data_IF_230578580412
#
_entry.id   IF_230578580412
#
_cell.length_a   1.000
_cell.length_b   1.000
_cell.length_c   1.000
_cell.angle_alpha   90.00
_cell.angle_beta   90.00
_cell.angle_gamma   90.00
#
_symmetry.space_group_name_H-M   'P 1'
#
loop_
_entity.id
_entity.type
_entity.pdbx_description
1 polymer ?
#
# COMPACT_ATOMS: atom_id res chain seq x y z
N UNK A 1 -16.12 -1.91 23.64
CA UNK A 1 -15.69 -0.85 24.31
C UNK A 1 -14.63 -0.36 24.17
N UNK A 2 -14.18 0.57 23.40
CA UNK A 2 -12.31 1.02 23.84
C UNK A 2 -12.23 1.47 24.98
N UNK A 3 -10.81 0.74 25.75
CA UNK A 3 -10.47 1.37 26.65
C UNK A 3 -9.12 2.40 26.24
N UNK A 4 -8.83 2.66 27.85
CA UNK A 4 -7.34 3.32 27.68
C UNK A 4 -6.20 2.62 27.07
N UNK A 5 -6.31 1.64 27.65
CA UNK A 5 -4.93 0.63 27.31
C UNK A 5 -4.57 0.31 25.42
N UNK A 6 -5.70 0.22 25.18
CA UNK A 6 -5.61 -0.04 23.91
C UNK A 6 -5.62 1.27 22.97
N UNK A 7 -5.66 2.64 23.41
CA UNK A 7 -5.20 3.99 22.90
C UNK A 7 -4.10 3.98 23.29
N UNK A 8 -3.34 3.06 24.46
CA UNK A 8 -1.65 4.11 24.72
C UNK A 8 -1.11 3.22 23.87
N UNK A 9 -1.64 2.19 22.99
CA UNK A 9 -0.31 1.33 21.79
C UNK A 9 -0.26 2.05 20.50
N UNK A 10 -0.81 3.03 20.50
CA UNK A 10 -1.00 3.98 19.19
C UNK A 10 -0.06 5.48 20.07
N UNK A 11 1.44 5.70 19.03
CA UNK A 11 1.86 6.78 19.81
C UNK A 11 1.14 7.87 19.45
N UNK A 12 0.39 7.95 19.03
CA UNK A 12 -0.57 9.04 18.43
C UNK A 12 -1.21 9.57 20.15
N UNK A 13 -1.93 8.73 21.18
CA UNK A 13 -2.08 8.50 21.90
C UNK A 13 -1.33 8.69 23.56
N UNK A 14 -0.06 7.94 23.27
CA UNK A 14 0.79 8.02 24.37
C UNK A 14 1.04 9.30 24.92
N UNK A 15 0.84 10.50 24.26
CA UNK A 15 1.13 12.00 25.41
C UNK A 15 0.05 12.16 25.96
N UNK A 16 -1.13 12.35 25.77
CA UNK A 16 -2.45 12.72 26.07
C UNK A 16 -2.61 12.61 27.51
N UNK A 17 -3.24 13.68 28.19
CA UNK A 17 -3.50 13.53 29.61
C UNK A 17 -4.95 12.30 29.64
N UNK A 18 -4.53 11.36 30.59
CA UNK A 18 -5.94 10.32 31.55
C UNK A 18 -7.60 10.81 31.10
N UNK A 19 -7.29 12.27 31.62
CA UNK A 19 -9.14 12.53 31.14
C UNK A 19 -9.26 12.69 29.61
N UNK A 20 -8.19 13.05 28.85
CA UNK A 20 -8.35 12.87 27.48
C UNK A 20 -8.59 11.97 27.05
N UNK A 21 -7.93 10.50 27.03
CA UNK A 21 -7.54 9.16 26.90
C UNK A 21 -9.15 8.87 27.29
N UNK A 22 -10.01 9.07 28.83
CA UNK A 22 -11.21 8.47 28.84
C UNK A 22 -12.05 9.43 28.04
N UNK A 23 -11.97 10.56 27.60
CA UNK A 23 -13.05 11.80 26.63
C UNK A 23 -13.38 10.70 25.68
N UNK A 24 -12.10 10.43 24.62
CA UNK A 24 -12.21 9.04 23.68
C UNK A 24 -12.74 8.40 23.50
N UNK A 25 -12.22 7.05 24.33
CA UNK A 25 -12.58 6.34 24.94
C UNK A 25 -14.82 6.29 25.34
N UNK A 26 -14.79 7.62 26.09
CA UNK A 26 -16.77 7.86 25.72
C UNK A 26 -17.63 7.70 24.23
N UNK A 27 -16.74 8.33 23.56
CA UNK A 27 -17.33 8.78 22.45
C UNK A 27 -16.72 8.07 21.18
N UNK A 28 -16.09 7.12 21.31
CA UNK A 28 -15.33 6.51 20.20
C UNK A 28 -16.82 5.40 20.39
N UNK A 29 -17.51 5.17 18.87
CA UNK A 29 -18.57 4.10 18.44
C UNK A 29 -18.06 2.67 17.92
N UNK A 30 -17.90 1.85 18.68
CA UNK A 30 -17.62 0.49 18.25
C UNK A 30 -18.15 -0.20 16.30
N UNK A 31 -17.20 -0.61 15.65
CA UNK A 31 -17.79 -1.14 14.69
C UNK A 31 -16.72 -2.62 14.29
N UNK A 32 -18.17 -3.64 14.03
CA UNK A 32 -17.41 -4.70 14.02
C UNK A 32 -17.63 -5.23 12.57
N UNK A 33 -16.36 -6.05 11.71
CA UNK A 33 -16.18 -6.01 10.48
C UNK A 33 -16.01 -7.52 10.60
N UNK A 34 -16.72 -8.29 9.29
CA UNK A 34 -16.25 -9.28 8.96
C UNK A 34 -15.32 -9.20 8.36
N UNK A 35 -14.73 -10.74 8.02
CA UNK A 35 -13.61 -10.81 6.45
C UNK A 35 -14.35 -10.45 4.93
N UNK A 36 -13.59 -9.48 4.85
CA UNK A 36 -13.93 -9.12 3.38
C UNK A 36 -14.79 -7.90 3.35
N UNK A 37 -15.45 -7.11 4.76
CA UNK A 37 -16.24 -6.23 4.74
C UNK A 37 -15.31 -4.80 4.31
N UNK A 38 -16.15 -3.92 3.54
CA UNK A 38 -15.40 -2.76 3.19
C UNK A 38 -16.04 -2.13 4.34
N UNK A 39 -14.62 -1.14 4.91
CA UNK A 39 -14.62 -0.20 5.85
C UNK A 39 -14.90 1.05 5.38
N UNK A 40 -14.19 1.70 4.45
CA UNK A 40 -14.30 2.54 3.41
C UNK A 40 -13.71 2.22 2.18
N UNK A 41 -14.56 3.28 0.96
CA UNK A 41 -14.12 2.88 -0.37
C UNK A 41 -13.86 4.28 -0.96
N UNK A 42 -12.48 4.02 -2.16
CA UNK A 42 -12.20 4.99 -2.74
C UNK A 42 -13.73 6.15 -3.38
N UNK A 43 -13.14 6.77 -3.26
CA UNK A 43 -13.80 8.25 -3.89
C UNK A 43 -15.08 8.98 -3.06
N UNK A 44 -15.29 7.47 -1.27
CA UNK A 44 -16.24 8.17 -0.32
C UNK A 44 -15.81 10.00 0.69
N UNK A 45 -16.73 10.29 0.57
CA UNK A 45 -16.29 11.19 1.53
C UNK A 45 -15.73 10.36 2.80
N UNK A 46 -14.99 11.46 3.75
CA UNK A 46 -14.75 10.31 5.25
C UNK A 46 -15.47 10.44 6.07
N UNK A 47 -15.66 9.50 6.45
CA UNK A 47 -17.17 9.16 7.99
C UNK A 47 -16.70 9.85 9.66
N UNK A 48 -14.79 9.68 9.33
CA UNK A 48 -14.17 9.91 10.95
C UNK A 48 -12.68 9.27 11.21
N UNK A 49 -12.69 9.84 12.04
CA UNK A 49 -11.40 8.95 12.65
C UNK A 49 -11.78 7.34 12.99
N UNK A 50 -10.37 6.67 12.53
CA UNK A 50 -10.58 5.43 12.81
C UNK A 50 -9.47 4.52 13.31
N UNK A 51 -9.90 3.78 14.63
CA UNK A 51 -9.19 3.02 15.04
C UNK A 51 -9.02 1.33 15.28
N UNK A 52 -8.31 0.48 14.60
CA UNK A 52 -8.33 -0.77 14.47
C UNK A 52 -7.33 -1.22 15.89
N UNK A 53 -8.53 -1.96 16.60
CA UNK A 53 -7.90 -2.50 17.95
C UNK A 53 -7.37 -4.27 17.40
N UNK A 54 -7.88 -4.69 16.93
CA UNK A 54 -7.83 -6.03 16.51
C UNK A 54 -8.26 -6.55 15.03
N UNK A 55 -7.45 -7.70 14.20
CA UNK A 55 -7.86 -7.48 13.11
C UNK A 55 -6.37 -7.28 11.95
N UNK A 56 -6.74 -7.16 10.90
CA UNK A 56 -6.16 -6.59 9.49
C UNK A 56 -6.91 -6.34 8.85
N UNK A 57 -6.71 -4.36 8.15
CA UNK A 57 -7.34 -4.57 6.77
C UNK A 57 -6.26 -3.94 6.01
N UNK A 58 -6.39 -4.53 4.70
CA UNK A 58 -6.19 -4.74 3.12
C UNK A 58 -6.44 -3.15 2.60
N UNK A 59 -5.10 -2.55 2.09
CA UNK A 59 -5.27 -1.00 1.26
C UNK A 59 -5.64 -1.73 -0.20
N UNK A 60 -5.83 -0.94 -0.71
CA UNK A 60 -6.59 -0.81 -2.60
C UNK A 60 -6.93 0.11 -3.12
N UNK A 61 -6.19 0.37 -3.65
CA UNK A 61 -7.03 1.27 -5.24
C UNK A 61 -7.12 1.30 -6.30
N UNK A 62 -7.95 1.64 -6.98
CA UNK A 62 -8.36 1.18 -8.57
C UNK A 62 -7.77 2.17 -9.24
N UNK A 63 -6.74 1.00 -10.55
CA UNK A 63 -5.72 2.00 -11.23
C UNK A 63 -6.41 1.20 -12.71
N UNK A 64 -6.36 1.71 -13.66
CA UNK A 64 -6.40 1.09 -15.06
C UNK A 64 -7.52 0.02 -15.31
N UNK A 65 -8.68 0.20 -14.74
CA UNK A 65 -9.69 -0.48 -14.29
C UNK A 65 -9.87 -2.13 -13.24
N UNK A 66 -8.75 -1.87 -12.42
CA UNK A 66 -8.31 -2.92 -11.74
C UNK A 66 -7.79 -2.74 -10.04
N UNK A 67 -8.37 -3.21 -9.23
CA UNK A 67 -8.20 -3.20 -8.37
C UNK A 67 -6.74 -3.51 -7.21
N UNK A 68 -5.89 -2.44 -7.12
CA UNK A 68 -4.57 -2.94 -7.08
C UNK A 68 -4.02 -3.36 -5.10
N UNK A 69 -3.68 -3.99 -4.50
CA UNK A 69 -3.06 -3.70 -3.40
C UNK A 69 -1.95 -2.81 -3.08
N UNK A 70 -2.01 -2.22 -2.63
CA UNK A 70 -0.88 -0.89 -2.03
C UNK A 70 -0.30 -1.91 -0.80
N UNK A 71 -0.79 -2.21 0.07
CA UNK A 71 -0.21 -2.74 1.41
C UNK A 71 -1.56 -3.53 2.60
N UNK A 72 -1.43 -3.35 3.73
CA UNK A 72 -1.93 -3.69 4.74
C UNK A 72 -1.58 -3.28 6.15
N UNK A 73 -2.51 -3.22 6.88
CA UNK A 73 -2.16 -2.51 8.63
C UNK A 73 -2.61 -3.86 9.24
N UNK A 74 -1.71 -4.18 10.40
CA UNK A 74 -2.59 -4.74 11.62
C UNK A 74 -3.06 -4.58 12.41
N UNK A 75 -3.52 -4.75 13.54
CA UNK A 75 -4.02 -3.79 14.72
C UNK A 75 -2.70 -3.66 15.54
N UNK A 76 -2.10 -2.84 16.32
CA UNK A 76 -3.21 -1.52 16.76
C UNK A 76 -2.46 -0.40 15.07
N UNK A 77 -3.23 0.15 15.02
CA UNK A 77 -3.31 1.12 13.62
C UNK A 77 -4.91 2.55 13.63
N UNK A 78 -4.45 2.77 12.69
CA UNK A 78 -5.55 4.14 12.40
C UNK A 78 -5.74 4.74 11.31
N UNK A 79 -6.86 5.09 11.20
CA UNK A 79 -7.00 5.98 9.17
C UNK A 79 -7.84 6.78 9.69
N UNK A 80 -7.84 7.90 8.53
CA UNK A 80 -9.11 9.00 8.10
C UNK A 80 -8.21 10.14 8.65
N UNK A 81 -7.32 10.39 9.34
CA UNK A 81 -6.47 11.93 9.81
C UNK A 81 -5.93 12.15 8.76
N UNK A 82 -5.99 12.04 7.75
CA UNK A 82 -5.94 12.71 6.57
C UNK A 82 -6.65 13.72 5.76
N UNK A 83 -8.07 12.74 5.78
CA UNK A 83 -8.87 12.94 4.81
C UNK A 83 -9.51 14.02 5.47
N UNK A 84 -9.70 13.93 7.02
CA UNK A 84 -10.45 15.08 8.38
C UNK A 84 -9.65 16.19 8.28
N UNK A 85 -8.38 16.56 8.10
CA UNK A 85 -7.53 17.49 8.10
C UNK A 85 -7.32 18.23 6.26
N UNK A 86 -7.09 17.50 5.83
CA UNK A 86 -7.36 18.17 4.07
C UNK A 86 -9.01 18.53 3.28
N UNK A 87 -9.78 17.31 4.05
CA UNK A 87 -11.22 17.56 3.06
C UNK A 87 -11.85 16.75 2.24
N UNK A 88 -10.31 16.39 1.91
CA UNK A 88 -10.44 15.59 0.52
C UNK A 88 -10.97 14.35 0.61
N UNK A 89 -11.57 13.71 -0.20
CA UNK A 89 -12.04 12.31 -0.99
C UNK A 89 -10.90 11.33 -0.25
N UNK A 90 -11.51 10.19 0.28
CA UNK A 90 -10.92 8.69 0.21
C UNK A 90 -9.98 8.34 -1.01
N UNK A 91 -8.51 8.11 -0.69
CA UNK A 91 -7.96 8.15 -2.07
C UNK A 91 -7.59 6.43 -2.48
N UNK A 92 -8.18 5.62 -1.31
CA UNK A 92 -8.10 4.42 -1.35
C UNK A 92 -9.13 3.87 -1.01
N UNK A 93 -9.78 2.29 -1.01
CA UNK A 93 -11.09 1.49 -0.68
C UNK A 93 -10.15 0.97 0.97
N UNK A 94 -10.24 0.34 1.75
CA UNK A 94 -9.73 -0.33 3.02
C UNK A 94 -11.31 -1.35 3.40
N UNK A 95 -10.48 -2.53 3.08
CA UNK A 95 -10.95 -3.98 3.30
C UNK A 95 -10.57 -5.14 4.55
N UNK A 96 -11.21 -5.18 5.74
CA UNK A 96 -11.08 -6.45 6.25
C UNK A 96 -10.46 -7.70 5.59
N UNK A 97 -9.27 -7.98 6.33
CA UNK A 97 -8.50 -9.27 5.84
C UNK A 97 -8.35 -10.25 6.55
N UNK A 98 -9.58 -9.70 8.17
CA UNK A 98 -9.69 -10.67 9.08
C UNK A 98 -10.81 -10.28 9.38
N UNK A 99 -11.66 -10.77 10.15
CA UNK A 99 -12.45 -10.22 11.62
C UNK A 99 -11.94 -9.14 11.93
N UNK A 100 -12.33 -7.70 12.08
CA UNK A 100 -11.80 -6.48 12.97
C UNK A 100 -12.78 -5.67 13.85
N UNK A 101 -12.00 -5.94 14.84
CA UNK A 101 -12.71 -4.28 15.56
C UNK A 101 -11.88 -3.03 15.47
N UNK A 102 -12.98 -2.19 15.14
CA UNK A 102 -12.78 -0.38 14.84
C UNK A 102 -13.59 0.34 15.53
N UNK A 103 -13.26 1.09 16.28
CA UNK A 103 -13.82 2.25 16.48
C UNK A 103 -13.59 3.17 15.58
N UNK A 104 -14.52 3.57 16.31
CA UNK A 104 -14.98 5.41 15.06
C UNK A 104 -14.95 6.79 16.02
N UNK A 105 -14.27 7.50 15.93
CA UNK A 105 -14.20 9.10 16.26
C UNK A 105 -15.24 9.89 15.52
N UNK A 106 -16.12 10.84 15.28
CA UNK A 106 -16.45 12.29 14.59
C UNK A 106 -15.23 12.74 14.12
N UNK A 107 -15.27 12.84 12.97
CA UNK A 107 -14.41 14.34 12.64
C UNK A 107 -14.66 15.68 13.35
N UNK A 108 -15.30 15.80 13.87
CA UNK A 108 -15.29 16.88 14.91
C UNK A 108 -14.68 16.84 16.45
N UNK A 109 -14.59 15.70 16.47
CA UNK A 109 -14.10 15.13 18.27
C UNK A 109 -12.52 15.50 17.88
N UNK A 110 -12.58 14.35 16.82
CA UNK A 110 -10.79 14.44 15.96
C UNK A 110 -10.45 15.78 16.52
N UNK A 111 -10.82 16.79 15.72
CA UNK A 111 -10.48 17.96 15.42
C UNK A 111 -10.09 19.10 16.84
N UNK A 112 -10.85 18.78 17.40
CA UNK A 112 -11.50 19.14 18.81
C UNK A 112 -10.05 18.48 19.49
N UNK A 113 -9.72 17.42 19.62
CA UNK A 113 -8.54 16.54 19.85
C UNK A 113 -7.13 17.45 19.03
N UNK A 114 -6.92 17.68 18.20
CA UNK A 114 -5.75 18.08 17.71
C UNK A 114 -5.92 20.11 17.63
N UNK A 115 -6.72 20.30 18.08
CA UNK A 115 -6.82 21.94 18.52
C UNK A 115 -6.75 22.10 20.15
N UNK A 116 -7.13 21.22 20.78
CA UNK A 116 -6.71 21.45 22.00
C UNK A 116 -5.62 20.78 22.78
N UNK A 117 -5.01 19.94 22.45
CA UNK A 117 -3.74 18.80 22.64
C UNK A 117 -2.68 19.38 21.91
N UNK A 118 -1.59 20.49 22.04
CA UNK A 118 -0.46 20.43 21.32
C UNK A 118 0.07 18.98 20.97
N UNK A 119 0.19 18.43 21.93
CA UNK A 119 0.95 17.12 21.55
C UNK A 119 0.74 16.08 20.36
N UNK A 120 -0.54 16.07 20.80
CA UNK A 120 -1.34 15.41 19.78
C UNK A 120 -1.57 16.18 18.48
N UNK A 121 -1.50 17.27 17.84
CA UNK A 121 -1.37 17.48 16.58
C UNK A 121 0.13 17.64 16.14
N UNK A 122 1.24 17.49 17.07
CA UNK A 122 2.38 17.61 16.25
C UNK A 122 2.42 16.39 16.08
N UNK A 123 1.95 15.38 16.62
CA UNK A 123 2.05 13.68 16.56
C UNK A 123 1.01 13.54 15.21
N UNK A 124 0.33 14.02 14.82
CA UNK A 124 -0.68 13.64 13.56
C UNK A 124 -0.45 14.20 12.45
N UNK A 125 0.28 15.03 12.53
CA UNK A 125 1.28 15.79 11.55
C UNK A 125 2.84 15.34 11.19
N UNK A 126 3.53 14.95 11.82
CA UNK A 126 3.98 13.94 12.08
C UNK A 126 3.83 12.54 10.98
N UNK A 127 2.97 12.17 12.00
CA UNK A 127 2.30 10.73 11.06
C UNK A 127 1.77 11.01 9.62
N UNK A 128 1.03 12.26 9.18
CA UNK A 128 0.43 12.66 7.69
C UNK A 128 1.95 12.67 7.15
N UNK A 129 2.74 13.39 7.57
CA UNK A 129 4.32 13.79 6.63
C UNK A 129 4.72 12.57 5.98
N UNK A 130 4.94 11.15 7.10
CA UNK A 130 5.63 9.97 7.17
C UNK A 130 4.71 9.03 6.31
N UNK A 131 3.23 9.11 6.35
CA UNK A 131 2.61 8.63 5.10
C UNK A 131 2.39 9.17 3.61
N UNK A 132 2.33 10.69 3.73
CA UNK A 132 2.70 11.15 2.42
C UNK A 132 4.35 10.64 1.91
N UNK A 133 5.03 10.86 2.41
CA UNK A 133 6.68 10.57 2.05
C UNK A 133 6.25 9.22 1.57
N UNK A 134 6.11 8.03 2.36
CA UNK A 134 5.93 6.87 2.09
C UNK A 134 4.97 6.41 0.77
N UNK A 135 3.88 7.00 0.44
CA UNK A 135 2.80 6.94 -0.43
C UNK A 135 3.66 7.69 -2.13
N UNK A 136 4.36 8.97 -1.63
CA UNK A 136 5.29 9.40 -2.99
C UNK A 136 6.38 8.08 -3.16
N UNK A 137 7.37 7.73 -2.21
CA UNK A 137 8.56 6.97 -2.08
C UNK A 137 8.06 5.79 -3.03
N UNK A 138 6.96 4.77 -2.49
CA UNK A 138 6.45 3.77 -3.41
C UNK A 138 5.55 3.71 -4.69
N UNK A 139 5.33 5.09 -4.65
CA UNK A 139 5.05 5.60 -6.45
C UNK A 139 6.28 5.76 -7.24
N UNK A 140 6.80 6.27 -6.95
CA UNK A 140 8.55 6.40 -7.42
C UNK A 140 8.99 5.13 -7.88
N UNK A 141 9.44 4.20 -6.97
CA UNK A 141 9.80 3.16 -6.84
C UNK A 141 9.14 2.03 -7.67
N UNK A 142 8.09 2.32 -7.71
CA UNK A 142 7.01 1.87 -9.04
C UNK A 142 7.36 1.90 -10.43
N UNK A 143 7.24 2.96 -10.71
CA UNK A 143 7.94 3.68 -11.75
C UNK A 143 9.27 3.08 -12.13
N UNK A 144 9.68 3.45 -11.28
CA UNK A 144 11.83 2.95 -11.62
C UNK A 144 11.68 1.52 -12.01
N UNK A 145 10.64 0.60 -11.56
CA UNK A 145 10.17 -0.92 -11.50
C UNK A 145 10.12 -1.23 -12.44
N UNK A 146 9.12 -0.53 -13.18
CA UNK A 146 8.34 -0.33 -14.68
C UNK A 146 9.17 -0.49 -15.76
N UNK A 147 9.96 1.20 -15.61
CA UNK A 147 10.84 1.08 -16.37
C UNK A 147 12.27 -0.05 -16.52
N UNK A 148 12.51 -0.46 -15.58
CA UNK A 148 13.61 -1.39 -15.76
C UNK A 148 12.76 -2.63 -16.35
N UNK A 149 11.66 -2.98 -15.93
CA UNK A 149 11.41 -4.15 -16.59
C UNK A 149 10.81 -3.68 -18.31
N UNK A 150 10.41 -2.67 -19.11
CA UNK A 150 10.80 -2.77 -20.33
C UNK A 150 12.11 -2.52 -20.92
N UNK A 151 13.31 -1.94 -20.36
CA UNK A 151 14.45 -1.91 -20.98
C UNK A 151 15.14 -3.19 -20.46
N UNK A 152 14.57 -4.11 -19.32
CA UNK A 152 14.94 -5.86 -19.35
C UNK A 152 14.27 -6.01 -20.88
N UNK A 153 12.73 -6.26 -21.00
CA UNK A 153 12.27 -6.74 -21.95
C UNK A 153 13.27 -6.70 -23.57
N UNK A 154 13.49 -5.18 -23.49
CA UNK A 154 13.86 -4.82 -24.85
C UNK A 154 15.36 -5.24 -25.05
N UNK A 155 16.45 -5.23 -23.95
CA UNK A 155 17.93 -5.84 -24.18
C UNK A 155 17.69 -7.42 -24.11
N UNK A 156 16.68 -8.17 -23.71
CA UNK A 156 16.43 -9.82 -23.99
C UNK A 156 16.28 -9.58 -25.22
N UNK A 157 15.32 -9.11 -26.20
CA UNK A 157 14.76 -9.17 -27.34
C UNK A 157 16.28 -8.62 -28.01
N UNK A 158 17.16 -8.13 -27.58
CA UNK A 158 18.10 -7.53 -28.57
C UNK A 158 19.34 -8.63 -28.85
N UNK A 159 19.31 -9.11 -27.23
CA UNK A 159 20.15 -10.15 -27.07
C UNK A 159 20.08 -11.89 -27.73
N UNK A 160 18.63 -12.07 -28.18
CA UNK A 160 18.08 -12.98 -28.77
C UNK A 160 18.50 -13.05 -30.26
N UNK A 161 17.98 -11.53 -30.83
CA UNK A 161 18.36 -11.67 -32.18
C UNK A 161 20.07 -11.85 -33.02
N UNK A 162 20.96 -11.54 -32.34
CA UNK A 162 21.89 -11.88 -32.64
C UNK A 162 22.68 -13.85 -32.35
N UNK A 163 22.26 -14.36 -30.95
CA UNK A 163 21.79 -15.70 -30.75
C UNK A 163 20.95 -16.47 -31.48
N UNK A 164 19.99 -15.75 -32.09
CA UNK A 164 18.90 -16.58 -33.03
C UNK A 164 19.77 -16.70 -34.63
N UNK A 165 20.62 -15.68 -34.78
CA UNK A 165 21.53 -15.76 -36.10
C UNK A 165 22.45 -16.60 -35.78
N UNK A 166 23.24 -16.16 -35.13
CA UNK A 166 24.47 -17.86 -34.82
C UNK A 166 24.17 -19.06 -34.73
N UNK A 167 22.60 -19.68 -34.13
CA UNK A 167 22.11 -20.48 -34.14
C UNK A 167 21.78 -21.24 -35.58
N UNK A 168 21.13 -20.37 -36.18
CA UNK A 168 20.80 -20.72 -38.01
C UNK A 168 22.35 -20.70 -38.84
N UNK A 169 23.44 -19.82 -38.13
CA UNK A 169 24.24 -20.06 -39.31
C UNK A 169 25.24 -20.75 -39.16
N UNK A 170 25.45 -21.38 -37.85
CA UNK A 170 25.70 -22.63 -37.26
C UNK A 170 25.20 -23.97 -37.94
N UNK A 171 23.86 -24.16 -38.24
CA UNK A 171 22.99 -25.07 -38.65
C UNK A 171 23.14 -25.44 -40.44
N UNK A 172 23.09 -24.31 -41.00
CA UNK A 172 23.47 -24.11 -42.59
C UNK A 172 25.45 -24.55 -42.88
N UNK A 173 26.21 -24.19 -41.65
CA UNK A 173 28.03 -24.72 -41.70
C UNK A 173 28.01 -26.07 -41.51
N UNK A 174 26.85 -26.68 -40.98
CA UNK A 174 27.11 -28.37 -40.11
C UNK A 174 26.48 -29.51 -41.76
N UNK A 175 25.68 -28.87 -42.11
CA UNK A 175 25.29 -29.70 -43.86
C UNK A 175 26.77 -29.82 -44.58
N UNK A 176 27.21 -27.70 -44.66
CA UNK A 176 28.12 -27.49 -45.75
C UNK A 176 29.64 -28.47 -45.08
N UNK A 177 30.02 -28.89 -43.96
CA UNK A 177 31.11 -29.33 -43.83
C UNK A 177 30.86 -30.76 -44.16
N UNK A 178 29.60 -31.34 -43.92
CA UNK A 178 29.66 -33.06 -44.20
C UNK A 178 29.73 -33.29 -45.33
N UNK A 179 29.59 -32.11 -46.30
CA UNK A 179 29.38 -32.20 -48.24
C UNK A 179 31.41 -31.83 -48.04
N UNK A 180 31.87 -31.10 -47.50
CA UNK A 180 33.50 -31.33 -47.85
C UNK A 180 33.66 -32.19 -47.37
N UNK A 181 33.99 -33.33 -46.62
CA UNK A 181 34.25 -33.66 -46.20
C UNK A 181 34.26 -35.55 -47.06
N UNK A 182 32.83 -35.36 -47.42
CA UNK A 182 32.74 -36.56 -48.31
C UNK A 182 33.40 -36.42 -49.86
N UNK A 183 33.51 -34.97 -50.14
CA UNK A 183 33.80 -34.68 -51.57
C UNK A 183 35.65 -35.29 -51.38
N UNK A 184 36.42 -34.94 -49.88
CA UNK A 184 37.55 -35.24 -50.16
C UNK A 184 38.01 -37.09 -49.73
N UNK A 185 37.04 -37.47 -49.25
CA UNK A 185 37.19 -38.93 -49.39
C UNK A 185 36.66 -39.64 -50.56
N UNK A 186 36.71 -39.27 -51.62
CA UNK A 186 36.64 -39.64 -53.37
C UNK A 186 37.50 -39.54 -53.90
N UNK A 187 38.77 -38.48 -53.25
CA UNK A 187 40.21 -38.50 -53.77
C UNK A 187 40.90 -39.53 -53.17
#
# INVERSE_FOLDING_TARGET
>A
MLCVQELLKLELFQKLERDRLDWVCDRATQLELAQGDTLVKEGDTHKGFLILTSGSIGITRFSEGVEMPIGHHDAPAFFGEIQIMTGDLVPVTLRALTDCQVHEITPEDFLQLVHQCRNFERTVFRTIQQRVQGLQSFIQNREKMAALGTLAAGLAHELNNPAAAVVRSLKDLAPAILELQRMNLIY
#
